data_IF_921904338153
#
_entry.id   IF_921904338153
#
_cell.length_a   1.000
_cell.length_b   1.000
_cell.length_c   1.000
_cell.angle_alpha   90.00
_cell.angle_beta   90.00
_cell.angle_gamma   90.00
#
_symmetry.space_group_name_H-M   'P 1'
#
loop_
_entity.id
_entity.type
_entity.pdbx_description
1 polymer ?
#
# COMPACT_ATOMS: atom_id res chain seq x y z
N UNK A 1 -18.95 24.45 -11.30
CA UNK A 1 -17.37 23.77 -11.01
C UNK A 1 -17.13 21.91 -11.04
N UNK A 2 -16.85 21.57 -11.51
CA UNK A 2 -16.24 19.96 -11.37
C UNK A 2 -15.12 19.50 -9.96
N UNK A 3 -15.61 19.15 -9.60
CA UNK A 3 -14.56 18.69 -8.19
C UNK A 3 -14.19 17.23 -8.38
N UNK A 4 -13.32 17.08 -8.69
CA UNK A 4 -12.53 15.75 -7.98
C UNK A 4 -11.83 15.41 -6.34
N UNK A 5 -12.73 14.96 -5.60
CA UNK A 5 -12.38 14.62 -4.39
C UNK A 5 -12.04 13.28 -4.18
N UNK A 6 -10.08 13.12 -3.85
CA UNK A 6 -9.59 11.58 -4.06
C UNK A 6 -8.76 11.72 -2.61
N UNK A 7 -9.09 11.65 -1.63
CA UNK A 7 -8.71 11.78 -0.28
C UNK A 7 -8.11 10.42 -0.04
N UNK A 8 -7.02 9.90 1.15
CA UNK A 8 -6.57 9.17 1.72
C UNK A 8 -7.44 9.17 3.01
N UNK A 9 -7.10 7.64 3.74
CA UNK A 9 -8.06 7.78 4.90
C UNK A 9 -7.24 8.55 5.96
N UNK A 10 -7.91 8.88 7.03
CA UNK A 10 -7.29 9.89 8.10
C UNK A 10 -7.17 8.74 9.46
N UNK A 11 -6.03 7.99 9.43
CA UNK A 11 -5.87 6.84 9.85
C UNK A 11 -6.05 6.87 11.31
N UNK A 12 -6.99 5.69 11.71
CA UNK A 12 -7.30 5.80 13.52
C UNK A 12 -8.36 6.54 13.17
N UNK A 13 -9.33 7.13 12.30
CA UNK A 13 -10.52 8.30 12.28
C UNK A 13 -11.28 7.87 11.39
N UNK A 14 -11.39 8.53 9.97
CA UNK A 14 -12.19 7.97 9.07
C UNK A 14 -11.58 7.03 8.15
N UNK A 15 -12.11 6.27 6.96
CA UNK A 15 -11.73 5.48 6.22
C UNK A 15 -11.69 7.11 4.75
N UNK A 16 -10.92 6.62 3.73
CA UNK A 16 -10.98 7.40 2.42
C UNK A 16 -12.36 7.54 2.47
N UNK A 17 -13.23 6.69 2.01
CA UNK A 17 -14.42 6.86 1.75
C UNK A 17 -15.38 7.80 2.81
N UNK A 18 -15.25 7.71 3.96
CA UNK A 18 -15.74 8.75 4.68
C UNK A 18 -15.62 9.97 4.90
N UNK A 19 -14.15 10.09 4.52
CA UNK A 19 -13.82 11.34 4.19
C UNK A 19 -14.32 12.15 3.18
N UNK A 20 -13.99 11.26 1.97
CA UNK A 20 -14.73 11.99 0.93
C UNK A 20 -16.26 12.28 0.66
N UNK A 21 -16.72 11.46 1.59
CA UNK A 21 -18.39 11.91 1.56
C UNK A 21 -18.58 12.99 2.70
N UNK A 22 -17.68 13.36 3.76
CA UNK A 22 -17.84 14.52 4.24
C UNK A 22 -17.47 15.62 3.48
N UNK A 23 -16.49 15.64 2.48
CA UNK A 23 -15.74 16.93 1.79
C UNK A 23 -17.21 16.79 0.64
N UNK A 24 -17.41 16.01 0.27
CA UNK A 24 -18.80 16.08 -0.49
C UNK A 24 -20.20 16.46 -0.38
N UNK A 25 -20.50 16.11 0.97
CA UNK A 25 -21.76 17.17 2.05
C UNK A 25 -21.37 18.52 1.98
N UNK A 26 -20.50 18.61 2.49
CA UNK A 26 -19.83 20.32 3.01
C UNK A 26 -19.89 21.18 1.33
N UNK A 27 -19.05 20.59 0.64
CA UNK A 27 -19.34 21.03 -1.17
C UNK A 27 -20.25 21.63 -1.57
N UNK A 28 -21.23 20.15 -1.21
CA UNK A 28 -22.79 20.45 -2.02
C UNK A 28 -23.70 21.54 -1.35
N UNK A 29 -23.07 21.78 0.27
CA UNK A 29 -23.59 22.69 0.92
C UNK A 29 -23.29 23.99 0.57
N UNK A 30 -22.21 24.33 0.60
CA UNK A 30 -21.55 25.47 0.42
C UNK A 30 -21.48 26.40 -0.71
N UNK A 31 -21.84 25.17 -2.51
CA UNK A 31 -21.67 25.38 -3.29
C UNK A 31 -22.98 24.60 -4.35
N UNK A 32 -24.04 25.42 -4.35
CA UNK A 32 -25.48 24.59 -4.79
C UNK A 32 -25.05 24.87 -5.94
N UNK A 33 -25.32 23.46 -6.96
CA UNK A 33 -24.98 22.76 -8.11
C UNK A 33 -23.32 22.94 -8.76
N UNK A 34 -22.46 22.80 -7.85
CA UNK A 34 -20.97 22.27 -7.61
C UNK A 34 -21.33 20.67 -8.56
N UNK A 35 -20.57 19.71 -9.33
CA UNK A 35 -20.44 18.12 -9.86
C UNK A 35 -19.59 18.25 -8.58
N UNK A 36 -19.68 16.82 -8.01
CA UNK A 36 -18.41 16.35 -6.58
C UNK A 36 -18.63 14.89 -7.41
N UNK A 37 -17.26 14.11 -7.92
CA UNK A 37 -16.25 13.02 -7.68
C UNK A 37 -16.16 12.51 -6.82
N UNK A 38 -16.48 11.64 -6.10
CA UNK A 38 -15.64 10.97 -4.95
C UNK A 38 -14.46 9.71 -5.80
N UNK A 39 -13.14 9.83 -5.65
CA UNK A 39 -12.23 8.81 -5.67
C UNK A 39 -11.59 8.38 -4.44
N UNK A 40 -11.84 7.82 -3.15
CA UNK A 40 -11.40 7.20 -2.47
C UNK A 40 -9.30 6.68 -2.80
N UNK A 41 -9.10 6.97 -2.43
CA UNK A 41 -7.56 6.53 -2.88
C UNK A 41 -6.86 6.04 -1.36
N UNK A 42 -6.00 4.97 -1.72
CA UNK A 42 -4.75 4.87 -0.84
C UNK A 42 -3.34 4.80 -1.09
N UNK A 43 -2.47 5.22 -0.35
CA UNK A 43 -0.92 4.70 -0.58
C UNK A 43 -0.30 3.37 -0.94
N UNK A 44 -1.42 2.45 -0.95
CA UNK A 44 -0.71 1.04 -1.70
C UNK A 44 -0.61 0.22 -0.08
N UNK A 45 -0.12 0.35 0.81
CA UNK A 45 -0.55 -0.33 2.15
C UNK A 45 -1.11 -1.22 2.33
N UNK A 46 -1.99 -1.26 3.39
CA UNK A 46 -3.22 -1.66 4.27
C UNK A 46 -4.69 -1.16 4.20
N UNK A 47 -5.36 -1.71 3.25
CA UNK A 47 -6.76 -1.70 2.68
C UNK A 47 -6.91 -1.32 1.45
N UNK A 48 -5.92 -1.53 1.09
CA UNK A 48 -5.65 -1.46 -1.38
C UNK A 48 -7.07 -2.55 -1.71
N UNK A 49 -7.69 -3.55 -1.01
CA UNK A 49 -8.58 -3.74 -1.02
C UNK A 49 -9.69 -3.13 -0.93
N UNK A 50 -10.19 -2.33 0.17
CA UNK A 50 -11.03 -1.86 0.53
C UNK A 50 -11.16 -0.65 -0.36
N UNK A 51 -10.00 0.08 -0.82
CA UNK A 51 -10.37 1.41 -1.52
C UNK A 51 -10.65 1.25 -2.84
N UNK A 52 -10.33 0.38 -3.77
CA UNK A 52 -10.30 -0.39 -4.95
C UNK A 52 -11.33 -0.68 -5.30
N UNK A 53 -12.41 -1.51 -4.34
CA UNK A 53 -13.68 -2.57 -4.70
C UNK A 53 -14.15 -2.08 -4.99
N UNK A 54 -15.04 -0.86 -4.42
CA UNK A 54 -16.24 -0.40 -4.89
C UNK A 54 -15.92 0.76 -6.27
N UNK A 55 -15.03 1.34 -6.30
CA UNK A 55 -14.80 1.77 -7.86
C UNK A 55 -14.58 0.96 -9.06
N UNK A 56 -14.48 -0.04 -8.85
CA UNK A 56 -13.54 -0.87 -9.70
C UNK A 56 -14.66 -2.30 -9.79
N UNK A 57 -15.86 -1.68 -8.96
CA UNK A 57 -16.96 -2.72 -8.96
C UNK A 57 -16.49 -4.22 -8.84
N UNK A 58 -15.31 -4.33 -7.96
CA UNK A 58 -15.15 -6.11 -7.44
C UNK A 58 -15.76 -6.40 -6.76
N UNK A 59 -15.79 -7.79 -6.72
CA UNK A 59 -16.04 -8.58 -5.54
C UNK A 59 -15.81 -9.19 -4.54
N UNK A 60 -15.81 -8.99 -3.42
CA UNK A 60 -14.88 -9.63 -2.33
C UNK A 60 -14.76 -11.10 -2.25
N UNK A 61 -13.53 -11.84 -2.55
CA UNK A 61 -14.09 -13.21 -2.00
C UNK A 61 -12.91 -13.71 -1.05
N UNK A 62 -13.68 -15.24 -0.44
CA UNK A 62 -12.75 -15.31 0.71
C UNK A 62 -12.36 -16.77 -0.29
N UNK A 63 -10.74 -17.08 0.71
CA UNK A 63 -10.08 -18.15 0.38
C UNK A 63 -9.29 -18.78 1.91
N UNK A 64 -9.68 -20.35 1.95
CA UNK A 64 -9.16 -20.98 3.23
C UNK A 64 -7.33 -20.82 2.88
N UNK A 65 -6.79 -20.66 3.85
CA UNK A 65 -4.99 -20.39 3.39
C UNK A 65 -4.40 -20.39 4.92
N UNK A 66 -3.21 -20.34 5.20
CA UNK A 66 -1.83 -20.53 6.02
C UNK A 66 -1.65 -19.30 6.56
N UNK A 67 -2.12 -19.13 7.75
CA UNK A 67 -1.32 -17.58 8.44
C UNK A 67 0.08 -17.63 8.37
N UNK A 68 0.99 -16.81 9.01
CA UNK A 68 2.73 -16.75 9.03
C UNK A 68 3.27 -18.56 10.15
N UNK A 69 2.13 -18.69 10.78
CA UNK A 69 2.42 -19.78 11.38
C UNK A 69 1.71 -21.05 11.24
N UNK A 70 1.38 -21.12 9.94
CA UNK A 70 0.98 -22.63 9.07
C UNK A 70 -0.32 -22.57 9.98
N UNK A 71 -1.17 -22.10 10.39
CA UNK A 71 -2.61 -22.41 11.19
C UNK A 71 -3.40 -21.80 9.84
N UNK A 72 -4.60 -22.51 9.63
CA UNK A 72 -5.45 -22.46 8.37
C UNK A 72 -6.46 -21.06 8.72
N UNK A 73 -6.72 -20.25 8.14
CA UNK A 73 -7.48 -18.86 8.52
C UNK A 73 -8.14 -18.61 6.88
N UNK A 74 -9.01 -17.94 7.44
CA UNK A 74 -10.04 -17.41 6.14
C UNK A 74 -9.52 -15.87 5.51
N UNK A 75 -8.66 -15.85 4.57
CA UNK A 75 -8.15 -14.82 4.26
C UNK A 75 -9.16 -14.08 2.98
N UNK A 76 -9.27 -12.65 2.24
CA UNK A 76 -9.73 -12.28 1.66
C UNK A 76 -9.26 -11.47 0.60
N UNK A 77 -9.61 -11.57 -0.69
CA UNK A 77 -9.38 -10.28 -1.50
C UNK A 77 -10.33 -10.07 -2.57
N UNK A 78 -10.24 -8.96 -3.46
CA UNK A 78 -11.02 -8.55 -4.44
C UNK A 78 -10.87 -8.82 -5.80
N UNK A 79 -12.08 -9.25 -6.68
CA UNK A 79 -11.72 -9.81 -7.68
C UNK A 79 -12.79 -8.99 -8.66
N UNK A 80 -12.22 -8.57 -10.12
CA UNK A 80 -13.16 -7.95 -11.06
C UNK A 80 -12.93 -8.42 -12.46
N UNK A 81 -13.31 -8.95 -13.43
CA UNK A 81 -12.78 -9.70 -14.40
C UNK A 81 -11.69 -10.81 -14.34
N UNK A 82 -10.96 -10.52 -15.14
CA UNK A 82 -9.75 -11.35 -15.24
C UNK A 82 -8.72 -10.20 -14.12
N UNK A 83 -8.76 -9.48 -13.30
CA UNK A 83 -7.93 -8.56 -12.44
C UNK A 83 -8.69 -9.02 -10.87
N UNK A 84 -7.12 -9.34 -9.95
CA UNK A 84 -7.11 -10.08 -8.68
C UNK A 84 -6.37 -8.99 -7.95
N UNK A 85 -6.73 -8.46 -6.88
CA UNK A 85 -6.48 -7.15 -5.84
C UNK A 85 -6.06 -7.83 -4.41
N UNK A 86 -4.91 -8.30 -4.35
CA UNK A 86 -4.58 -8.90 -3.01
C UNK A 86 -3.27 -8.55 -2.21
N UNK A 87 -3.71 -8.51 -0.82
CA UNK A 87 -3.02 -7.95 0.28
C UNK A 87 -2.33 -9.26 1.30
N UNK A 88 -1.11 -9.16 1.30
CA UNK A 88 0.06 -10.25 1.74
C UNK A 88 -0.61 -9.84 3.29
N UNK A 89 -0.67 -8.73 3.94
CA UNK A 89 -1.88 -8.86 5.28
C UNK A 89 -3.09 -9.73 5.75
N UNK A 90 -3.49 -10.02 4.77
CA UNK A 90 -4.73 -10.74 4.82
C UNK A 90 -4.35 -12.55 5.31
N UNK A 91 -3.19 -12.87 4.74
CA UNK A 91 -2.63 -14.18 5.07
C UNK A 91 -1.43 -13.99 5.72
N UNK A 92 -0.63 -13.19 5.37
CA UNK A 92 0.58 -13.34 6.17
C UNK A 92 1.01 -11.64 6.72
N UNK A 93 0.19 -11.54 7.22
CA UNK A 93 -0.11 -10.15 8.32
C UNK A 93 0.92 -10.42 9.51
N UNK A 94 1.26 -9.12 10.56
CA UNK A 94 1.57 -8.64 11.21
C UNK A 94 0.06 -8.86 12.47
N UNK A 95 -0.66 -8.44 11.98
CA UNK A 95 -2.02 -8.40 12.78
C UNK A 95 -2.92 -10.08 12.92
N UNK A 96 -2.69 -10.75 12.51
CA UNK A 96 -2.57 -12.46 12.60
C UNK A 96 -1.99 -12.93 13.56
N UNK A 97 -0.80 -12.37 14.03
CA UNK A 97 -0.14 -13.26 15.24
C UNK A 97 0.50 -12.29 16.10
N UNK A 98 -0.57 -12.90 17.54
CA UNK A 98 -0.24 -11.65 18.60
C UNK A 98 1.37 -11.58 18.74
N UNK A 99 1.54 -10.66 19.71
CA UNK A 99 2.88 -10.15 19.98
C UNK A 99 4.09 -11.72 20.96
N UNK A 100 3.11 -12.04 21.68
CA UNK A 100 3.93 -13.30 22.26
C UNK A 100 3.66 -14.23 21.85
N UNK A 101 2.81 -14.69 20.10
CA UNK A 101 3.20 -15.84 19.41
C UNK A 101 4.42 -15.69 18.46
N UNK A 102 5.11 -14.41 18.02
CA UNK A 102 5.75 -14.01 17.02
C UNK A 102 6.94 -14.53 16.96
N UNK A 103 7.21 -15.74 15.64
CA UNK A 103 8.41 -16.31 15.91
C UNK A 103 8.51 -16.15 14.13
N UNK A 104 9.51 -14.87 13.81
CA UNK A 104 10.10 -14.64 12.60
C UNK A 104 10.92 -15.64 12.13
N UNK A 105 11.67 -16.47 12.68
CA UNK A 105 12.58 -17.65 12.03
C UNK A 105 11.51 -18.72 11.48
N UNK A 106 10.47 -19.30 11.81
CA UNK A 106 9.28 -20.06 11.32
C UNK A 106 8.26 -19.18 10.42
N UNK A 107 7.76 -17.97 10.37
CA UNK A 107 7.07 -17.19 9.63
C UNK A 107 7.28 -16.99 8.53
N UNK A 108 6.16 -17.77 7.73
CA UNK A 108 6.21 -17.71 6.08
C UNK A 108 5.04 -16.80 5.85
N UNK A 109 5.56 -16.60 4.46
CA UNK A 109 4.63 -15.64 2.99
C UNK A 109 3.42 -17.09 2.22
N UNK A 110 3.54 -18.33 3.18
CA UNK A 110 2.67 -19.14 2.28
C UNK A 110 1.33 -18.66 1.55
N UNK A 111 1.06 -18.16 2.92
CA UNK A 111 -0.71 -17.65 2.97
C UNK A 111 -0.76 -16.90 1.76
N UNK A 112 -0.04 -16.03 1.31
CA UNK A 112 -0.14 -14.97 0.24
C UNK A 112 -0.08 -15.82 -1.29
N UNK A 113 1.17 -16.18 -1.23
CA UNK A 113 1.04 -17.36 -2.50
C UNK A 113 -0.08 -17.95 -2.69
N UNK A 114 -0.75 -18.94 -1.51
CA UNK A 114 -1.83 -19.51 -1.85
C UNK A 114 -3.40 -18.50 -2.14
N UNK A 115 -3.32 -17.27 -1.80
CA UNK A 115 -4.26 -16.33 -2.38
C UNK A 115 -3.88 -16.56 -3.93
N UNK A 116 -2.78 -15.67 -4.08
CA UNK A 116 -2.38 -15.74 -5.99
C UNK A 116 -2.51 -17.24 -6.56
N UNK A 117 -2.62 -18.00 -5.88
CA UNK A 117 -2.89 -19.55 -6.45
C UNK A 117 -4.43 -19.64 -6.53
N UNK A 118 -5.02 -19.35 -5.77
CA UNK A 118 -6.68 -18.99 -5.57
C UNK A 118 -7.26 -17.74 -6.43
N UNK A 119 -6.55 -17.07 -6.88
CA UNK A 119 -7.04 -15.89 -8.02
C UNK A 119 -6.82 -16.74 -9.49
N UNK A 120 -5.62 -17.29 -9.57
CA UNK A 120 -5.54 -18.25 -10.73
C UNK A 120 -6.35 -19.19 -10.95
N UNK A 121 -6.89 -20.02 -10.60
CA UNK A 121 -7.69 -20.89 -9.96
C UNK A 121 -8.96 -20.28 -10.61
N UNK A 122 -9.43 -18.99 -10.24
CA UNK A 122 -10.60 -18.29 -10.56
C UNK A 122 -10.59 -17.51 -12.29
N UNK A 123 -9.14 -17.83 -12.53
CA UNK A 123 -9.14 -17.08 -13.82
C UNK A 123 -8.42 -15.87 -13.84
N UNK A 124 -8.30 -15.64 -13.01
CA UNK A 124 -7.60 -14.05 -12.39
C UNK A 124 -5.93 -14.23 -13.49
N UNK A 125 -5.79 -13.30 -14.02
CA UNK A 125 -3.95 -12.69 -15.06
C UNK A 125 -3.73 -11.84 -14.64
N UNK A 126 -4.43 -10.64 -14.09
CA UNK A 126 -3.73 -9.34 -13.97
C UNK A 126 -3.94 -8.97 -12.39
N UNK A 127 -2.46 -9.11 -11.61
CA UNK A 127 -2.39 -9.30 -10.04
C UNK A 127 -2.08 -8.02 -9.73
N UNK A 128 -2.93 -7.02 -8.76
CA UNK A 128 -2.40 -6.26 -8.35
C UNK A 128 -2.14 -6.42 -6.45
N UNK A 129 -1.04 -6.31 -6.21
CA UNK A 129 -0.60 -7.28 -4.97
C UNK A 129 0.34 -6.04 -3.57
N UNK A 130 -0.71 -5.95 -2.94
CA UNK A 130 -0.24 -5.29 -1.97
C UNK A 130 0.67 -6.29 -0.95
N UNK A 131 1.86 -5.39 -0.33
CA UNK A 131 3.33 -5.78 0.18
C UNK A 131 3.23 -5.59 1.98
N UNK A 132 2.38 -4.31 2.30
CA UNK A 132 2.75 -3.74 3.67
C UNK A 132 2.13 -4.66 4.52
N UNK A 133 2.46 -4.40 5.99
CA UNK A 133 1.78 -5.13 6.71
C UNK A 133 2.39 -6.38 6.98
N UNK A 134 3.33 -6.92 6.36
CA UNK A 134 3.95 -8.61 6.89
C UNK A 134 4.16 -8.76 7.49
N UNK A 135 4.19 -9.90 8.54
CA UNK A 135 5.03 -10.53 9.61
C UNK A 135 6.23 -11.64 9.05
N UNK A 136 6.53 -11.27 8.16
CA UNK A 136 7.60 -12.70 7.15
C UNK A 136 8.90 -11.97 7.44
N UNK A 137 10.05 -12.74 7.35
CA UNK A 137 11.40 -12.51 6.75
C UNK A 137 11.47 -13.75 6.12
N UNK A 138 11.09 -14.36 4.93
CA UNK A 138 11.32 -15.78 4.57
C UNK A 138 11.71 -15.60 2.87
N UNK A 139 11.97 -13.80 3.01
CA UNK A 139 12.38 -13.72 1.07
C UNK A 139 11.66 -14.29 -0.16
N UNK A 140 10.26 -14.44 0.42
CA UNK A 140 9.13 -14.98 -0.09
C UNK A 140 9.20 -16.76 -0.86
N UNK A 141 9.88 -17.19 0.55
CA UNK A 141 9.89 -18.69 0.11
C UNK A 141 8.53 -19.42 0.41
N UNK A 142 7.92 -19.08 1.35
CA UNK A 142 6.68 -19.64 0.98
C UNK A 142 5.99 -19.40 0.10
N UNK A 143 5.71 -18.12 -0.40
CA UNK A 143 4.64 -17.70 -1.12
C UNK A 143 5.16 -18.76 -2.60
N UNK A 144 6.50 -18.41 -2.62
CA UNK A 144 7.00 -18.95 -3.67
C UNK A 144 6.61 -21.00 -4.40
N UNK A 145 6.90 -21.68 -3.10
CA UNK A 145 6.48 -23.29 -2.69
C UNK A 145 5.04 -23.41 -2.55
N UNK A 146 4.08 -21.84 -2.32
CA UNK A 146 2.53 -22.35 -2.59
C UNK A 146 2.25 -22.35 -4.12
N UNK A 147 3.24 -21.77 -4.85
CA UNK A 147 3.24 -21.41 -6.35
C UNK A 147 3.78 -22.49 -7.17
N UNK A 148 4.48 -23.57 -6.33
CA UNK A 148 5.46 -24.93 -7.02
C UNK A 148 6.80 -24.85 -6.96
N UNK A 149 7.06 -23.84 -6.74
CA UNK A 149 9.09 -23.85 -6.25
C UNK A 149 9.35 -24.83 -5.36
N UNK A 150 10.75 -25.62 -5.48
CA UNK A 150 10.99 -26.30 -4.26
C UNK A 150 12.30 -25.29 -3.70
N UNK A 151 12.46 -26.34 -2.50
CA UNK A 151 14.10 -25.30 -1.97
C UNK A 151 14.89 -26.21 -1.46
N UNK A 152 16.40 -26.59 -1.82
CA UNK A 152 17.00 -28.20 -1.24
C UNK A 152 17.97 -27.62 -0.22
N UNK A 153 18.54 -28.22 0.63
CA UNK A 153 19.56 -27.94 1.24
C UNK A 153 20.77 -29.02 0.72
N UNK A 154 21.96 -28.42 1.15
CA UNK A 154 23.29 -29.36 0.39
C UNK A 154 23.03 -30.80 0.62
N UNK A 155 22.28 -31.43 1.07
CA UNK A 155 21.99 -32.68 1.36
C UNK A 155 20.86 -32.93 0.20
N UNK A 156 20.28 -32.57 -0.35
CA UNK A 156 19.53 -32.47 -1.26
C UNK A 156 18.18 -32.55 -0.64
N UNK A 157 18.05 -32.17 0.66
CA UNK A 157 16.36 -32.38 1.32
C UNK A 157 15.42 -30.98 1.38
N UNK A 158 14.15 -31.29 0.96
CA UNK A 158 13.20 -30.03 0.82
C UNK A 158 13.24 -29.03 2.39
N UNK A 159 13.13 -28.27 1.80
CA UNK A 159 13.33 -27.29 2.97
C UNK A 159 11.84 -27.11 3.37
N UNK A 160 11.28 -26.72 4.43
CA UNK A 160 10.20 -25.56 4.90
C UNK A 160 10.45 -24.80 4.29
N UNK A 161 9.05 -23.80 4.79
CA UNK A 161 9.23 -22.21 4.43
C UNK A 161 9.87 -21.46 6.11
N UNK A 162 10.38 -20.27 5.85
CA UNK A 162 10.39 -19.64 6.96
C UNK A 162 12.04 -19.06 7.04
N UNK A 163 11.88 -18.20 7.80
CA UNK A 163 13.62 -16.97 7.62
C UNK A 163 14.50 -18.06 8.40
N UNK A 164 14.11 -18.49 8.75
CA UNK A 164 15.08 -19.68 9.76
C UNK A 164 15.97 -20.72 8.29
N UNK A 165 15.23 -20.83 7.49
CA UNK A 165 15.80 -21.75 6.82
C UNK A 165 16.95 -21.04 5.62
N UNK A 166 16.67 -20.21 5.32
CA UNK A 166 17.08 -18.97 4.43
C UNK A 166 18.43 -19.52 3.88
N UNK A 167 19.29 -19.63 5.01
CA UNK A 167 20.72 -19.75 5.12
C UNK A 167 21.52 -21.24 4.73
N UNK A 168 20.38 -22.14 4.57
CA UNK A 168 20.27 -23.82 4.57
C UNK A 168 20.38 -23.58 3.01
N UNK A 169 19.58 -22.98 2.14
CA UNK A 169 19.32 -23.60 0.69
C UNK A 169 20.22 -23.39 0.14
N UNK A 170 20.73 -24.43 -0.82
CA UNK A 170 21.90 -24.83 -1.77
C UNK A 170 21.21 -24.83 -2.99
N UNK A 171 20.13 -25.02 -3.77
CA UNK A 171 19.81 -25.19 -4.64
C UNK A 171 17.58 -24.73 -4.62
N UNK A 172 17.58 -23.81 -5.47
CA UNK A 172 16.28 -23.35 -6.04
C UNK A 172 15.45 -23.86 -7.22
N UNK A 173 14.90 -24.73 -7.16
CA UNK A 173 13.74 -26.05 -8.39
C UNK A 173 12.54 -24.87 -9.00
N UNK A 174 12.67 -24.45 -9.72
CA UNK A 174 11.18 -23.96 -10.57
C UNK A 174 10.45 -25.04 -11.55
N UNK A 175 11.08 -26.52 -12.01
CA UNK A 175 10.36 -27.32 -12.48
C UNK A 175 8.92 -27.70 -12.07
N UNK A 176 8.65 -27.14 -10.85
CA UNK A 176 6.95 -27.54 -10.30
C UNK A 176 6.16 -25.86 -10.41
N UNK A 177 6.83 -25.05 -11.09
CA UNK A 177 5.88 -23.58 -10.80
C UNK A 177 4.94 -23.99 -11.63
N UNK A 178 3.79 -23.20 -11.45
CA UNK A 178 2.47 -23.51 -12.00
C UNK A 178 2.33 -22.61 -13.42
N UNK A 179 2.00 -22.95 -14.34
CA UNK A 179 2.06 -23.13 -15.63
C UNK A 179 1.42 -21.87 -15.94
N UNK A 180 1.11 -21.04 -15.65
CA UNK A 180 0.02 -20.30 -15.78
C UNK A 180 0.47 -18.75 -15.39
N UNK A 181 1.60 -18.69 -14.29
CA UNK A 181 2.03 -17.73 -13.85
C UNK A 181 3.06 -16.72 -14.72
N UNK A 182 3.66 -17.83 -15.95
CA UNK A 182 4.17 -16.35 -17.39
C UNK A 182 3.10 -15.91 -17.88
N UNK A 183 1.83 -16.04 -17.71
CA UNK A 183 0.67 -15.92 -18.57
C UNK A 183 -0.05 -14.49 -17.84
N UNK A 184 0.05 -14.76 -16.80
CA UNK A 184 0.09 -13.62 -15.94
C UNK A 184 0.45 -12.25 -15.87
N UNK A 185 0.34 -11.23 -15.32
CA UNK A 185 0.76 -9.69 -14.94
C UNK A 185 0.39 -9.58 -13.36
N UNK A 186 2.29 -9.53 -13.17
CA UNK A 186 1.58 -8.65 -11.58
C UNK A 186 2.46 -7.56 -11.81
N UNK A 187 1.91 -6.55 -10.39
CA UNK A 187 2.00 -5.65 -10.13
C UNK A 187 2.16 -5.20 -8.52
N UNK A 188 3.15 -4.75 -8.30
CA UNK A 188 3.70 -4.71 -6.81
C UNK A 188 3.41 -2.93 -6.13
N UNK A 189 2.40 -3.13 -5.09
CA UNK A 189 2.41 -1.39 -4.53
C UNK A 189 3.53 -1.55 -3.27
N UNK A 190 4.62 -0.97 -3.20
CA UNK A 190 5.78 -0.91 -2.84
C UNK A 190 6.32 1.12 -2.66
N UNK A 191 5.91 1.24 -1.10
CA UNK A 191 6.29 2.37 -0.71
C UNK A 191 8.03 2.25 -0.09
N UNK A 192 8.74 1.54 -0.10
CA UNK A 192 9.54 1.08 0.57
C UNK A 192 10.85 1.17 -0.52
N UNK A 193 12.05 1.82 -0.40
CA UNK A 193 13.37 1.28 -1.55
C UNK A 193 14.32 0.49 -0.60
N UNK A 194 14.44 0.19 0.29
CA UNK A 194 15.03 -0.90 1.13
C UNK A 194 15.39 -2.07 0.40
N UNK A 195 16.72 -1.96 0.40
CA UNK A 195 17.58 -3.06 0.00
C UNK A 195 17.23 -4.77 0.50
N UNK A 196 17.13 -5.71 -0.12
CA UNK A 196 17.03 -7.07 0.69
C UNK A 196 18.14 -7.57 1.85
N UNK A 197 19.48 -6.64 2.04
CA UNK A 197 20.25 -7.37 2.99
C UNK A 197 20.67 -6.20 3.56
N UNK A 198 21.80 -6.35 4.50
CA UNK A 198 22.77 -5.02 5.15
C UNK A 198 22.05 -4.14 6.07
N UNK A 199 22.43 -3.14 6.48
CA UNK A 199 22.48 -2.18 7.36
C UNK A 199 21.03 -1.35 7.13
N UNK A 200 20.40 -1.31 6.06
CA UNK A 200 19.47 -0.76 5.55
C UNK A 200 18.30 -1.99 4.74
N UNK A 201 18.50 -3.43 5.02
CA UNK A 201 18.26 -4.21 4.93
C UNK A 201 16.24 -5.17 5.43
N UNK A 202 16.05 -5.70 4.91
CA UNK A 202 14.50 -6.16 5.48
C UNK A 202 14.86 -6.55 6.78
N UNK A 203 15.91 -7.67 7.15
CA UNK A 203 15.89 -8.06 8.50
C UNK A 203 16.09 -7.08 9.78
N UNK A 204 17.64 -6.12 9.63
CA UNK A 204 17.65 -5.01 10.08
C UNK A 204 16.47 -4.16 11.19
N UNK A 205 16.05 -3.36 9.42
CA UNK A 205 14.64 -2.27 9.51
C UNK A 205 13.81 -2.77 10.25
N UNK A 206 13.43 -4.13 9.89
CA UNK A 206 11.83 -4.47 10.22
C UNK A 206 11.97 -5.38 11.05
N UNK A 207 12.83 -6.30 10.98
CA UNK A 207 13.33 -7.53 11.93
C UNK A 207 12.52 -7.19 13.20
N UNK A 208 12.96 -6.77 13.89
CA UNK A 208 12.87 -5.84 15.58
C UNK A 208 11.01 -5.67 15.72
N UNK A 209 10.06 -4.86 14.83
CA UNK A 209 9.04 -4.90 15.14
C UNK A 209 7.97 -6.49 14.46
N UNK A 210 8.46 -7.27 13.98
CA UNK A 210 7.69 -8.24 13.97
C UNK A 210 8.71 -9.58 14.82
N UNK A 211 9.66 -9.47 15.88
CA UNK A 211 9.70 -9.69 17.07
C UNK A 211 11.17 -10.56 16.96
N UNK A 212 12.25 -10.08 16.03
CA UNK A 212 13.22 -10.45 15.86
C UNK A 212 14.47 -10.39 17.25
N UNK A 213 14.69 -10.56 17.98
CA UNK A 213 16.43 -10.34 18.61
C UNK A 213 17.20 -10.12 18.01
N UNK A 214 17.84 -9.72 18.26
CA UNK A 214 19.54 -8.73 17.17
C UNK A 214 20.32 -10.15 17.06
N UNK A 215 20.38 -11.33 17.47
CA UNK A 215 20.57 -12.85 16.66
C UNK A 215 19.90 -13.32 15.97
N UNK A 216 19.11 -13.12 15.98
CA UNK A 216 17.84 -13.52 14.97
C UNK A 216 17.86 -12.68 13.61
N UNK A 217 18.10 -11.35 13.94
CA UNK A 217 18.43 -10.61 12.68
C UNK A 217 19.41 -10.35 11.98
N UNK A 218 20.64 -10.93 12.39
CA UNK A 218 21.78 -11.51 11.84
C UNK A 218 21.95 -12.94 11.41
N UNK A 219 21.25 -13.54 11.97
CA UNK A 219 20.65 -14.72 11.29
C UNK A 219 20.12 -14.70 9.77
N UNK A 220 18.95 -13.85 9.87
CA UNK A 220 18.15 -13.37 8.99
C UNK A 220 18.84 -12.67 8.35
N UNK A 221 19.92 -12.03 7.74
CA UNK A 221 20.19 -10.81 6.86
C UNK A 221 21.73 -12.05 6.49
N UNK A 222 21.96 -13.08 7.20
CA UNK A 222 23.09 -14.05 6.15
C UNK A 222 22.15 -15.19 5.24
N UNK A 223 20.60 -15.17 5.75
CA UNK A 223 19.57 -15.99 5.21
C UNK A 223 19.77 -15.20 3.96
N UNK A 224 19.32 -13.85 3.77
CA UNK A 224 18.86 -13.16 2.75
C UNK A 224 19.71 -12.58 1.50
N UNK A 225 21.35 -12.70 2.09
CA UNK A 225 22.23 -12.65 1.47
C UNK A 225 22.50 -13.80 1.15
N UNK A 226 22.20 -15.07 1.33
CA UNK A 226 22.39 -16.46 0.24
C UNK A 226 21.28 -16.73 -0.18
N UNK A 227 20.41 -16.59 -0.13
CA UNK A 227 18.95 -15.88 -1.02
C UNK A 227 19.76 -15.51 -2.40
N UNK A 228 20.15 -13.88 -2.00
CA UNK A 228 20.43 -13.54 -3.13
C UNK A 228 21.39 -14.09 -3.60
N UNK A 229 22.19 -14.69 -3.31
CA UNK A 229 23.71 -15.11 -4.25
C UNK A 229 22.79 -15.94 -4.93
N UNK A 230 22.47 -17.58 -4.38
CA UNK A 230 21.33 -18.01 -5.39
C UNK A 230 20.69 -17.94 -6.49
N UNK A 231 19.66 -16.63 -6.06
CA UNK A 231 18.73 -15.92 -7.75
C UNK A 231 19.93 -15.39 -8.25
N UNK A 232 20.80 -14.38 -7.97
CA UNK A 232 21.57 -14.00 -9.16
C UNK A 232 22.74 -15.00 -9.48
N UNK A 233 22.96 -16.10 -9.57
CA UNK A 233 23.49 -17.42 -10.10
C UNK A 233 22.60 -18.20 -10.98
N UNK A 234 20.99 -18.73 -10.17
CA UNK A 234 20.28 -18.99 -11.14
C UNK A 234 19.38 -18.65 -12.18
N UNK A 235 19.43 -17.51 -11.77
CA UNK A 235 18.21 -16.07 -12.87
C UNK A 235 18.47 -15.41 -13.44
N UNK A 236 20.12 -14.90 -12.85
CA UNK A 236 20.93 -13.27 -13.51
C UNK A 236 20.03 -12.01 -12.73
N UNK A 237 19.69 -11.97 -11.77
CA UNK A 237 18.55 -10.96 -11.45
C UNK A 237 19.42 -10.50 -9.87
N UNK A 238 20.03 -9.38 -9.84
CA UNK A 238 20.58 -8.73 -8.42
C UNK A 238 19.79 -8.15 -8.17
N UNK A 239 19.22 -9.14 -6.90
CA UNK A 239 18.00 -8.36 -5.88
C UNK A 239 18.51 -6.77 -4.92
N UNK A 240 20.11 -6.91 -4.59
CA UNK A 240 20.59 -5.94 -4.05
C UNK A 240 20.32 -4.49 -4.63
N UNK A 241 20.35 -4.58 -5.72
CA UNK A 241 20.78 -3.71 -6.77
C UNK A 241 18.70 -2.96 -7.15
N UNK A 242 17.71 -3.78 -6.88
CA UNK A 242 16.19 -3.38 -6.69
C UNK A 242 15.81 -2.62 -5.85
N UNK A 243 15.31 -1.91 -5.80
CA UNK A 243 14.78 -0.55 -4.61
C UNK A 243 13.60 -1.08 -4.45
N UNK A 244 13.21 -1.52 -2.72
CA UNK A 244 12.03 -2.30 -2.20
C UNK A 244 12.35 -3.75 -2.28
N UNK A 245 13.40 -4.64 -2.63
CA UNK A 245 13.97 -5.94 -2.58
C UNK A 245 13.31 -6.30 -1.17
N UNK A 246 14.21 -5.52 -0.22
CA UNK A 246 13.69 -5.56 1.18
C UNK A 246 12.39 -5.73 1.88
N UNK A 247 11.53 -5.24 0.79
CA UNK A 247 9.75 -5.50 1.23
C UNK A 247 9.53 -6.46 1.42
N UNK A 248 8.20 -6.52 2.44
CA UNK A 248 7.94 -7.25 3.26
C UNK A 248 8.78 -8.58 3.69
N UNK A 249 9.88 -8.29 4.14
CA UNK A 249 10.94 -9.49 4.07
C UNK A 249 11.17 -10.28 2.99
N UNK A 250 11.48 -9.49 2.07
CA UNK A 250 12.19 -10.23 0.88
C UNK A 250 10.79 -10.65 -0.24
N UNK A 251 10.20 -10.74 0.36
CA UNK A 251 8.94 -11.12 -0.55
C UNK A 251 8.97 -9.60 -1.76
N UNK A 252 8.86 -8.43 -1.93
CA UNK A 252 9.26 -7.57 -3.06
C UNK A 252 10.14 -7.97 -3.80
N UNK A 253 11.35 -8.78 -3.55
CA UNK A 253 12.66 -9.05 -4.24
C UNK A 253 12.44 -10.56 -4.89
N UNK A 254 11.67 -11.57 -3.51
CA UNK A 254 11.13 -12.61 -4.84
C UNK A 254 10.34 -12.48 -6.17
N UNK A 255 9.00 -11.32 -5.86
CA UNK A 255 7.89 -11.06 -6.74
C UNK A 255 8.86 -10.47 -8.07
N UNK A 256 9.60 -10.04 -8.07
CA UNK A 256 10.63 -9.27 -8.88
C UNK A 256 11.29 -10.59 -9.54
N UNK A 257 12.45 -11.13 -9.05
CA UNK A 257 12.81 -12.24 -9.34
C UNK A 257 12.37 -13.48 -10.35
N UNK A 258 11.47 -14.24 -9.75
CA UNK A 258 10.17 -15.22 -10.29
C UNK A 258 8.99 -15.23 -10.76
N UNK A 259 8.45 -13.81 -10.71
CA UNK A 259 7.45 -13.07 -11.40
C UNK A 259 7.53 -11.91 -12.41
N UNK A 260 9.15 -11.40 -12.36
CA UNK A 260 9.00 -10.14 -13.21
C UNK A 260 8.17 -8.90 -12.91
N UNK A 261 7.29 -8.98 -11.56
CA UNK A 261 6.90 -8.07 -11.51
C UNK A 261 7.75 -6.79 -10.94
N UNK A 262 6.97 -5.52 -11.42
CA UNK A 262 7.55 -4.54 -11.03
C UNK A 262 7.07 -3.87 -9.46
N UNK A 263 7.75 -3.31 -9.08
CA UNK A 263 7.93 -2.67 -7.48
C UNK A 263 7.40 -1.40 -7.89
N UNK A 264 6.45 -0.87 -8.02
CA UNK A 264 5.72 0.26 -7.97
C UNK A 264 5.45 1.60 -6.48
N UNK A 265 5.46 2.87 -7.09
CA UNK A 265 4.77 3.44 -5.87
C UNK A 265 3.22 2.83 -5.93
N UNK A 266 2.84 2.68 -4.49
CA UNK A 266 1.49 2.47 -4.47
C UNK A 266 0.41 3.23 -4.53
N UNK A 267 0.05 4.60 -4.40
CA UNK A 267 -0.38 5.77 -4.34
C UNK A 267 -0.75 5.50 -6.06
N UNK A 268 0.72 6.03 -7.12
CA UNK A 268 0.49 5.34 -8.43
C UNK A 268 -0.33 4.60 -9.27
N UNK A 269 -0.08 3.51 -8.82
CA UNK A 269 -0.81 1.95 -9.02
C UNK A 269 -2.10 1.90 -8.73
N UNK A 270 -2.97 2.85 -7.41
CA UNK A 270 -3.94 2.95 -7.18
C UNK A 270 -4.79 4.41 -8.11
N UNK A 271 -3.93 5.19 -8.18
CA UNK A 271 -4.69 6.14 -9.10
C UNK A 271 -4.82 5.82 -11.01
N UNK A 272 -3.71 4.89 -11.06
CA UNK A 272 -3.60 3.90 -12.62
C UNK A 272 -5.01 2.86 -12.70
N UNK A 273 -5.64 2.59 -11.33
CA UNK A 273 -6.10 1.40 -12.04
C UNK A 273 -8.22 2.25 -11.62
N UNK A 274 -7.74 3.34 -10.80
CA UNK A 274 -8.91 3.95 -10.93
C UNK A 274 -9.42 4.93 -12.30
N UNK A 275 -8.22 5.05 -12.70
CA UNK A 275 -8.56 6.11 -13.75
C UNK A 275 -8.33 7.35 -13.33
N UNK A 276 -7.70 8.07 -12.91
CA UNK A 276 -7.44 9.13 -11.75
C UNK A 276 -7.63 10.24 -13.13
N UNK A 277 -6.56 10.04 -14.11
CA UNK A 277 -5.91 11.47 -14.75
C UNK A 277 -7.12 11.64 -15.63
N UNK A 278 -8.20 10.80 -16.08
CA UNK A 278 -9.35 10.90 -16.97
C UNK A 278 -10.22 11.74 -16.29
N UNK A 279 -10.92 11.70 -14.88
CA UNK A 279 -11.78 12.48 -13.98
C UNK A 279 -11.04 13.52 -13.47
N UNK A 280 -9.74 14.20 -13.69
CA UNK A 280 -8.72 14.77 -12.88
C UNK A 280 -8.84 16.19 -14.58
N UNK A 281 -8.77 15.30 -15.34
CA UNK A 281 -8.75 16.23 -16.52
C UNK A 281 -10.01 16.72 -16.54
N UNK A 282 -11.39 16.02 -16.47
CA UNK A 282 -12.38 16.81 -16.30
C UNK A 282 -12.80 18.01 -15.39
N UNK A 283 -11.71 18.03 -14.34
CA UNK A 283 -12.13 18.73 -13.30
C UNK A 283 -11.56 20.27 -13.13
N UNK A 284 -12.14 21.41 -12.55
CA UNK A 284 -11.96 22.11 -12.62
C UNK A 284 -10.82 22.39 -11.27
N UNK A 285 -10.93 21.72 -10.56
CA UNK A 285 -10.44 21.12 -9.11
C UNK A 285 -10.34 19.87 -8.99
N UNK A 286 -8.84 19.85 -7.75
CA UNK A 286 -8.88 18.26 -7.28
C UNK A 286 -8.67 18.80 -5.54
N UNK A 287 -9.36 17.82 -5.30
CA UNK A 287 -9.52 18.09 -3.35
C UNK A 287 -8.92 16.74 -2.98
N UNK A 288 -7.41 16.49 -2.27
CA UNK A 288 -6.87 15.53 -1.78
C UNK A 288 -7.14 16.02 0.05
N UNK A 289 -6.62 14.52 0.18
CA UNK A 289 -6.20 14.56 2.22
C UNK A 289 -5.62 13.31 2.74
N UNK A 290 -4.72 13.59 3.54
CA UNK A 290 -4.43 12.57 4.45
C UNK A 290 -4.64 12.79 6.15
N UNK A 291 -4.53 12.10 7.23
CA UNK A 291 -5.02 12.61 8.42
C UNK A 291 -3.61 13.19 8.96
N UNK A 292 -2.07 13.00 8.41
CA UNK A 292 -1.06 13.48 8.46
C UNK A 292 -0.15 13.91 7.42
N UNK A 293 0.04 15.24 7.25
CA UNK A 293 0.87 15.30 6.00
C UNK A 293 2.17 15.92 6.70
N UNK A 294 3.46 15.55 6.39
CA UNK A 294 4.92 15.97 6.47
C UNK A 294 5.86 15.88 5.65
N UNK A 295 7.05 16.04 5.96
CA UNK A 295 8.15 15.69 5.02
C UNK A 295 8.36 14.40 4.70
N UNK A 296 8.02 13.26 5.05
CA UNK A 296 7.70 11.88 4.66
C UNK A 296 6.53 12.09 3.44
N UNK A 297 5.55 12.66 3.85
CA UNK A 297 4.30 12.62 2.95
C UNK A 297 5.00 13.36 0.87
N UNK A 298 5.94 13.74 1.18
CA UNK A 298 6.50 14.42 0.09
C UNK A 298 7.43 13.33 -0.42
N UNK A 299 7.36 11.72 0.05
CA UNK A 299 8.50 11.09 -0.58
C UNK A 299 7.23 10.05 -1.57
N UNK A 300 6.07 10.28 -2.00
CA UNK A 300 5.36 9.57 -3.28
C UNK A 300 4.18 9.11 -2.53
N UNK A 301 3.83 9.33 -1.14
CA UNK A 301 2.42 9.21 -0.73
C UNK A 301 1.71 9.63 -1.24
N UNK A 302 -0.11 9.17 -1.33
CA UNK A 302 -1.31 9.63 -1.66
C UNK A 302 -1.74 11.08 -2.43
N UNK A 303 -1.27 12.14 -1.03
CA UNK A 303 -1.61 13.50 -1.70
C UNK A 303 -0.67 14.26 -2.94
N UNK A 304 1.15 13.47 -2.47
CA UNK A 304 1.86 13.71 -3.47
C UNK A 304 1.62 13.30 -4.88
N UNK A 305 1.07 11.92 -4.78
CA UNK A 305 0.65 11.24 -6.28
C UNK A 305 -0.34 12.10 -6.90
N UNK A 306 -1.28 12.23 -6.02
CA UNK A 306 -2.38 12.81 -6.49
C UNK A 306 -1.77 14.55 -6.85
N UNK A 307 -1.13 15.58 -6.30
CA UNK A 307 -0.39 16.31 -6.83
C UNK A 307 0.33 16.78 -7.48
N UNK A 308 1.31 15.56 -8.03
CA UNK A 308 2.04 15.42 -9.61
C UNK A 308 1.03 15.01 -10.24
N UNK A 309 0.37 14.34 -10.48
CA UNK A 309 -0.54 14.29 -11.48
C UNK A 309 -1.68 15.21 -11.86
N UNK A 310 -2.01 15.87 -11.38
CA UNK A 310 -2.58 16.69 -11.39
C UNK A 310 -1.99 18.25 -11.86
N UNK A 311 -0.75 18.52 -11.20
CA UNK A 311 -0.07 19.43 -11.58
C UNK A 311 0.25 19.19 -13.14
N UNK A 312 0.34 17.79 -13.94
CA UNK A 312 0.77 17.45 -15.07
C UNK A 312 -0.27 17.85 -16.55
N UNK A 313 -1.70 17.66 -15.64
CA UNK A 313 -2.94 18.07 -16.29
C UNK A 313 -3.20 19.55 -16.28
N UNK A 314 -2.44 20.39 -15.49
CA UNK A 314 -3.08 22.20 -15.22
C UNK A 314 -4.35 21.80 -14.51
N UNK A 315 -4.46 21.29 -13.58
CA UNK A 315 -5.28 21.19 -12.70
C UNK A 315 -4.76 21.62 -11.09
N UNK A 316 -5.84 22.32 -10.45
CA UNK A 316 -5.05 22.54 -9.21
C UNK A 316 -5.31 21.65 -8.18
N UNK A 317 -4.64 21.56 -6.99
CA UNK A 317 -4.87 20.83 -5.70
C UNK A 317 -5.38 21.57 -4.36
N UNK A 318 -6.03 21.15 -3.97
CA UNK A 318 -6.07 21.61 -2.55
C UNK A 318 -5.80 20.08 -1.46
N UNK A 319 -5.10 20.22 -0.17
CA UNK A 319 -4.76 19.84 0.70
C UNK A 319 -5.84 19.44 1.68
N UNK A 320 -6.67 18.39 2.02
CA UNK A 320 -7.41 18.47 3.73
C UNK A 320 -6.62 17.62 4.82
N UNK A 321 -5.86 18.03 5.62
CA UNK A 321 -4.87 17.52 6.33
C UNK A 321 -5.69 17.37 8.13
N UNK A 322 -5.88 15.98 8.86
CA UNK A 322 -6.39 16.24 9.76
C UNK A 322 -5.05 17.09 10.34
N UNK A 323 -3.82 16.68 10.54
CA UNK A 323 -2.85 17.77 10.75
C UNK A 323 -1.66 17.62 9.85
N UNK A 324 -1.09 19.36 9.81
CA UNK A 324 -0.31 19.65 8.93
C UNK A 324 0.99 19.81 9.81
N UNK A 325 2.46 19.21 9.50
CA UNK A 325 3.62 19.73 10.31
C UNK A 325 4.34 20.47 9.29
N UNK A 326 3.84 21.79 9.01
CA UNK A 326 5.11 22.25 8.08
C UNK A 326 5.86 22.29 8.23
N UNK A 327 6.62 22.29 6.86
CA UNK A 327 8.09 22.18 6.63
C UNK A 327 8.56 23.32 5.10
N UNK A 328 9.07 24.12 4.74
CA UNK A 328 9.72 24.70 3.70
C UNK A 328 9.31 24.06 2.49
N UNK A 329 9.62 22.85 2.43
CA UNK A 329 9.97 21.87 1.28
C UNK A 329 7.92 21.75 1.21
N UNK A 330 7.04 21.56 2.18
CA UNK A 330 5.28 21.51 2.24
C UNK A 330 5.29 22.73 1.16
N UNK A 331 5.41 24.15 1.44
CA UNK A 331 5.23 25.03 0.68
C UNK A 331 5.00 24.98 -0.44
N UNK A 332 6.51 24.88 -1.09
CA UNK A 332 6.78 24.85 -2.20
C UNK A 332 6.49 23.52 -3.37
N UNK A 333 5.62 22.35 -2.77
CA UNK A 333 5.23 21.19 -2.90
C UNK A 333 4.29 21.67 -4.55
N UNK A 334 3.83 23.03 -4.17
CA UNK A 334 2.43 23.48 -5.35
C UNK A 334 1.43 23.10 -5.44
N UNK A 335 0.85 22.79 -3.65
CA UNK A 335 -0.77 22.85 -3.44
C UNK A 335 -1.49 24.07 -3.92
N UNK A 336 -2.19 24.55 -4.29
CA UNK A 336 -3.07 25.75 -4.64
C UNK A 336 -3.49 26.01 -3.06
N UNK A 337 -3.58 25.38 -2.04
CA UNK A 337 -3.84 25.11 -0.36
C UNK A 337 -3.69 23.87 0.30
N UNK A 338 -2.99 24.42 1.55
CA UNK A 338 -2.78 23.07 2.97
C UNK A 338 -3.77 23.35 3.70
N UNK A 339 -4.99 22.58 4.17
CA UNK A 339 -5.53 22.90 5.38
C UNK A 339 -5.51 21.93 6.19
N UNK A 340 -4.99 22.28 7.45
CA UNK A 340 -5.77 21.35 8.58
C UNK A 340 -7.31 21.60 9.12
N UNK A 341 -7.71 20.67 8.87
CA UNK A 341 -8.98 20.23 9.51
C UNK A 341 -8.87 20.11 10.92
N UNK A 342 -8.09 19.69 11.51
CA UNK A 342 -8.03 19.93 12.99
C UNK A 342 -8.17 21.93 13.80
N UNK A 343 -9.46 22.47 14.26
CA UNK A 343 -9.13 23.01 15.04
C UNK A 343 -7.62 23.70 15.86
N UNK A 344 -7.46 24.79 15.79
CA UNK A 344 -6.39 25.09 16.79
C UNK A 344 -7.24 24.76 18.50
N UNK A 345 -6.32 24.08 19.27
CA UNK A 345 -6.64 24.05 20.70
C UNK A 345 -7.60 22.76 20.80
N UNK A 346 -7.66 22.25 19.48
CA UNK A 346 -8.66 21.07 20.04
C UNK A 346 -7.97 19.83 20.09
N UNK A 347 -7.79 18.97 21.02
CA UNK A 347 -7.14 17.86 21.21
C UNK A 347 -6.85 17.05 20.11
N UNK A 348 -5.90 16.21 20.10
CA UNK A 348 -5.97 14.98 19.14
C UNK A 348 -6.34 13.86 19.08
N UNK A 349 -6.61 13.58 20.47
CA UNK A 349 -7.62 12.51 20.89
C UNK A 349 -9.31 12.65 20.56
N UNK A 350 -9.65 14.08 20.32
CA UNK A 350 -11.27 14.34 20.52
C UNK A 350 -11.38 14.31 18.63
N UNK A 351 -10.67 15.53 18.18
CA UNK A 351 -10.48 14.96 16.44
C UNK A 351 -10.21 14.16 16.04
N UNK A 352 -10.04 13.07 16.63
CA UNK A 352 -10.00 11.50 15.71
C UNK A 352 -11.15 10.73 15.85
N UNK A 353 -11.49 11.20 16.70
CA UNK A 353 -13.28 10.82 16.67
C UNK A 353 -14.33 11.05 15.59
N UNK A 354 -14.50 9.98 14.59
CA UNK A 354 -15.18 10.19 12.97
C UNK A 354 -16.31 11.12 13.55
N UNK A 355 -16.79 11.09 14.28
CA UNK A 355 -17.95 12.43 14.11
C UNK A 355 -17.51 13.79 14.13
N UNK A 356 -16.63 13.69 15.62
CA UNK A 356 -15.40 15.37 15.47
C UNK A 356 -14.73 15.72 13.94
N UNK A 357 -14.23 14.57 13.37
CA UNK A 357 -13.43 14.37 12.32
C UNK A 357 -14.00 15.39 11.18
N UNK A 358 -15.28 14.57 11.03
CA UNK A 358 -16.14 14.67 9.72
C UNK A 358 -16.67 16.01 10.07
N UNK A 359 -17.47 16.80 11.20
CA UNK A 359 -17.73 18.02 11.30
C UNK A 359 -16.00 18.82 11.09
N UNK A 360 -15.10 18.92 11.78
CA UNK A 360 -14.22 19.51 11.24
C UNK A 360 -13.55 19.57 9.86
N UNK A 361 -13.98 18.92 8.96
CA UNK A 361 -13.69 18.49 7.53
C UNK A 361 -14.93 19.42 6.78
N UNK A 362 -15.94 19.13 7.39
CA UNK A 362 -17.25 19.89 6.88
C UNK A 362 -16.98 21.99 7.55
N UNK A 363 -16.48 22.37 8.38
CA UNK A 363 -15.94 23.24 8.96
C UNK A 363 -14.89 23.89 7.67
N UNK A 364 -13.99 23.02 7.60
CA UNK A 364 -12.78 23.37 6.75
C UNK A 364 -13.02 23.72 5.58
N UNK A 365 -14.11 22.97 4.39
CA UNK A 365 -14.36 22.96 3.36
C UNK A 365 -15.47 24.43 3.28
N UNK A 366 -16.33 24.46 4.35
CA UNK A 366 -17.49 25.72 3.76
C UNK A 366 -16.30 26.87 4.43
N UNK A 367 -15.14 26.97 5.29
CA UNK A 367 -14.76 28.05 4.75
C UNK A 367 -14.05 28.52 3.46
N UNK A 368 -13.58 27.52 2.67
CA UNK A 368 -12.59 27.13 1.43
C UNK A 368 -13.55 28.24 0.62
N UNK A 369 -14.99 28.23 0.51
CA UNK A 369 -16.14 28.72 -0.37
C UNK A 369 -16.85 29.54 0.10
N UNK A 370 -16.58 29.89 1.32
CA UNK A 370 -17.32 31.19 2.11
C UNK A 370 -17.12 32.45 1.03
N UNK A 371 -18.09 33.38 1.52
CA UNK A 371 -17.50 35.07 0.74
C UNK A 371 -16.51 35.77 1.52
N UNK A 372 -14.91 35.57 0.48
CA UNK A 372 -13.71 35.68 1.59
C UNK A 372 -13.07 34.83 1.40
N UNK A 373 -12.89 33.47 1.12
CA UNK A 373 -12.70 32.81 1.14
C UNK A 373 -11.83 32.58 0.02
N UNK A 374 -10.34 31.49 -0.28
CA UNK A 374 -9.80 31.30 -1.38
C UNK A 374 -10.08 30.78 -2.59
N UNK A 375 -11.62 30.38 -2.68
CA UNK A 375 -12.23 30.15 -3.65
C UNK A 375 -14.05 30.43 -3.80
N UNK A 376 -14.45 31.38 -2.70
CA UNK A 376 -15.42 32.51 -2.70
C UNK A 376 -15.66 32.89 -3.92
N UNK A 377 -16.80 33.71 -4.45
CA UNK A 377 -16.86 34.63 -4.93
C UNK A 377 -16.58 35.80 -4.52
N UNK A 378 -15.91 36.98 -5.13
CA UNK A 378 -15.70 38.32 -4.45
C UNK A 378 -17.35 39.01 -3.68
N UNK A 379 -16.62 39.23 -2.17
CA UNK A 379 -17.42 39.63 -1.53
C UNK A 379 -18.33 41.04 -2.30
N UNK A 380 -19.64 41.19 -2.79
CA UNK A 380 -20.37 42.44 -3.37
C UNK A 380 -20.54 44.01 -2.71
N UNK A 381 -19.16 44.72 -3.33
CA UNK A 381 -18.33 45.87 -2.41
C UNK A 381 -16.67 45.79 -2.88
N UNK A 382 -16.27 44.73 -3.36
CA UNK A 382 -14.97 44.64 -4.03
C UNK A 382 -14.76 45.04 -5.68
N UNK A 383 -15.64 45.96 -6.18
CA UNK A 383 -14.93 46.15 -7.17
C UNK A 383 -15.12 47.69 -7.74
#
# INVERSE_FOLDING_TARGET
MNILVAPDSFKGSLSSMEVAEAVKAALTEAMPGCVVRCMPISDGGEGLVQALSPSLGASVVSAKVHDPLGRTVSASYAVSGSAAIIEIAEASGLGLVSEQERDIMEADSRGFGELVLDALNRGCRDFLLGIGGSATNDAGMGMMQALGWRFYDSSGALLPAGGGYLEKIARIDGSGADARLPEARFRVACDVDNPLFGDDGAAVVFGPQKGASEQQVEALDRGLRNFARLVHEGMGVDLQAVPGSGAAGGVGGALKAFLAAPLLPGAHLVLDALGFDTLASESDLVITGEGCLDAQSLRGKACMAVLQRSSTLGVPVVALCGIVKDSPALREAGFKKILPVKPEGQSLALAMRPDVAAANIHSAVAGLFSPGGSFGSPSPGEV
#
